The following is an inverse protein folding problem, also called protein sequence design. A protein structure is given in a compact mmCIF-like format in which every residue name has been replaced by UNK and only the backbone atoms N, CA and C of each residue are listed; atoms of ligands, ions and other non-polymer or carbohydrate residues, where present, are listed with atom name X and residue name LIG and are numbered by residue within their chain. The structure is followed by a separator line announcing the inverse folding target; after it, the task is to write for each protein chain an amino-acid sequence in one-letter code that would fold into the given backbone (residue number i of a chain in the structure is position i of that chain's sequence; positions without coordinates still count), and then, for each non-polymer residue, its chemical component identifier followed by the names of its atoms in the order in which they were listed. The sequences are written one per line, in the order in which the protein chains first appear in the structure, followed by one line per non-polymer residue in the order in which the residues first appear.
data_IF_782561822114
#
_entry.id   IF_782561822114
#
_cell.length_a   1.000
_cell.length_b   1.000
_cell.length_c   1.000
_cell.angle_alpha   90.00
_cell.angle_beta   90.00
_cell.angle_gamma   90.00
#
_symmetry.space_group_name_H-M   'P 1'
#
loop_
_entity.id
_entity.type
_entity.pdbx_description
1 polymer ?
#
# COMPACT_ATOMS: atom_id res chain seq x y z
N UNK A 1 -7.97 10.73 2.09
CA UNK A 1 -7.11 10.14 2.46
C UNK A 1 -7.10 9.12 1.39
N UNK A 2 -6.06 8.16 0.73
CA UNK A 2 -5.91 7.32 0.14
C UNK A 2 -5.61 6.09 1.38
N UNK A 3 -6.68 4.85 1.61
CA UNK A 3 -6.40 3.89 2.18
C UNK A 3 -5.98 2.51 1.20
N UNK A 4 -4.59 2.50 1.83
CA UNK A 4 -3.50 1.49 1.44
C UNK A 4 -4.67 0.03 1.46
N UNK A 5 -4.96 -0.05 3.09
CA UNK A 5 -5.50 -1.83 3.10
C UNK A 5 -6.60 -1.78 2.54
N UNK A 6 -7.58 -0.74 2.57
CA UNK A 6 -8.61 -0.60 1.86
C UNK A 6 -8.51 -1.49 0.26
N UNK A 7 -7.83 -0.04 -0.07
CA UNK A 7 -7.35 -0.65 -1.71
C UNK A 7 -7.16 -2.24 -2.15
N UNK A 8 -6.02 -2.49 -1.06
CA UNK A 8 -5.16 -3.67 -1.32
C UNK A 8 -6.19 -4.62 -0.97
N UNK A 9 -7.45 -4.86 -0.44
CA UNK A 9 -8.41 -5.70 0.42
C UNK A 9 -9.63 -5.85 -1.11
N UNK A 10 -10.12 -4.58 -1.67
CA UNK A 10 -11.07 -4.80 -2.52
C UNK A 10 -10.03 -5.28 -3.88
N UNK A 11 -8.90 -5.09 -4.19
CA UNK A 11 -7.87 -5.49 -4.72
C UNK A 11 -7.82 -7.02 -5.32
N UNK A 12 -8.60 -7.87 -3.96
CA UNK A 12 -8.32 -8.97 -3.67
C UNK A 12 -6.62 -9.32 -3.45
N UNK A 13 -5.76 -8.71 -2.75
CA UNK A 13 -4.52 -8.81 -2.41
C UNK A 13 -3.89 -9.17 -1.31
N UNK A 14 -4.67 -8.89 -0.63
CA UNK A 14 -4.38 -9.21 0.84
C UNK A 14 -5.77 -9.40 1.27
N UNK A 15 -5.73 -10.06 2.40
CA UNK A 15 -7.02 -10.94 3.17
C UNK A 15 -7.42 -10.30 4.70
N UNK A 16 -5.85 -9.65 5.02
CA UNK A 16 -6.14 -8.82 6.28
C UNK A 16 -4.79 -8.10 6.41
N UNK A 17 -5.02 -6.81 7.36
CA UNK A 17 -4.47 -6.00 7.77
C UNK A 17 -2.98 -6.27 8.15
N UNK A 18 -2.68 -7.32 8.96
CA UNK A 18 -1.50 -7.97 9.00
C UNK A 18 -0.61 -8.67 8.00
N UNK A 19 -1.28 -9.48 7.32
CA UNK A 19 -0.93 -9.37 5.88
C UNK A 19 -0.11 -8.41 4.57
N UNK A 20 -1.58 -7.49 4.93
CA UNK A 20 -0.88 -6.04 4.37
C UNK A 20 0.32 -5.34 4.87
N UNK A 21 0.66 -5.53 5.98
CA UNK A 21 1.55 -4.55 6.75
C UNK A 21 2.76 -5.38 6.52
N UNK A 22 2.84 -6.70 7.01
CA UNK A 22 3.74 -8.20 6.69
C UNK A 22 4.78 -8.09 5.45
N UNK A 23 3.50 -7.89 4.76
CA UNK A 23 3.87 -8.99 3.12
C UNK A 23 4.00 -7.82 2.06
N UNK A 24 3.31 -6.91 1.99
CA UNK A 24 3.08 -5.67 0.84
C UNK A 24 3.82 -4.12 1.55
N UNK A 25 3.83 -3.66 3.09
CA UNK A 25 4.94 -2.98 3.43
C UNK A 25 6.04 -3.60 4.12
N UNK A 26 6.20 -4.37 4.54
CA UNK A 26 7.62 -5.17 5.15
C UNK A 26 7.83 -4.94 6.39
N UNK A 27 6.73 -4.48 7.09
CA UNK A 27 6.67 -3.72 8.58
C UNK A 27 5.88 -4.40 9.10
N UNK A 28 6.43 -4.52 10.65
CA UNK A 28 5.21 -4.90 12.04
C UNK A 28 4.03 -4.99 11.50
N UNK A 29 3.34 -6.39 11.92
CA UNK A 29 2.06 -6.81 12.05
C UNK A 29 0.72 -5.85 12.36
N UNK A 30 1.07 -4.52 13.00
CA UNK A 30 0.30 -3.87 13.91
C UNK A 30 0.56 -2.29 13.40
N UNK A 31 1.67 -2.07 12.17
CA UNK A 31 1.78 -0.87 11.47
C UNK A 31 0.60 0.06 11.00
N UNK A 32 -0.36 -0.89 9.80
CA UNK A 32 -1.09 -0.11 9.33
C UNK A 32 -2.44 0.07 10.87
N UNK A 33 -2.55 -0.47 11.78
CA UNK A 33 -3.12 -0.42 12.68
C UNK A 33 -3.03 1.06 13.82
N UNK A 34 -1.49 1.09 14.15
CA UNK A 34 -1.36 2.50 14.69
C UNK A 34 -0.83 3.68 13.75
N UNK A 35 -1.25 3.51 12.72
CA UNK A 35 -1.27 4.88 11.79
C UNK A 35 -1.83 4.54 10.06
N UNK A 36 -1.55 5.52 9.70
CA UNK A 36 -1.40 5.43 7.89
C UNK A 36 0.05 4.91 7.42
N UNK A 37 -0.10 4.47 5.70
CA UNK A 37 1.10 3.67 5.29
C UNK A 37 1.71 5.08 5.09
N UNK A 38 3.05 5.30 5.68
CA UNK A 38 4.28 6.11 4.88
C UNK A 38 4.51 5.98 3.66
N UNK A 39 5.21 7.30 3.29
CA UNK A 39 5.29 7.52 1.60
C UNK A 39 6.82 5.93 1.76
N UNK A 40 7.60 5.49 2.40
CA UNK A 40 8.65 4.25 2.31
C UNK A 40 7.72 3.29 2.21
N UNK A 41 6.67 2.97 3.27
CA UNK A 41 5.79 1.67 2.95
C UNK A 41 5.08 1.64 1.45
N UNK A 42 4.67 2.74 1.25
CA UNK A 42 3.82 2.89 -0.36
C UNK A 42 4.79 2.33 -1.45
N UNK A 43 5.85 3.14 -1.31
CA UNK A 43 6.94 2.72 -2.38
C UNK A 43 7.32 1.42 -2.23
N UNK A 44 7.99 0.56 -0.73
CA UNK A 44 8.03 -0.41 -0.92
C UNK A 44 6.57 -1.34 -1.38
N UNK A 45 5.58 -1.11 -1.42
CA UNK A 45 4.15 -1.85 -1.76
C UNK A 45 4.22 -1.27 -2.99
N UNK A 46 4.71 -0.31 -4.18
CA UNK A 46 4.82 -0.06 -5.61
C UNK A 46 6.09 -0.86 -5.95
N UNK A 47 7.18 -0.87 -5.70
CA UNK A 47 8.30 -1.95 -6.36
C UNK A 47 7.81 -3.43 -6.30
N UNK A 48 6.83 -3.82 -5.07
CA UNK A 48 6.79 -5.10 -5.19
C UNK A 48 5.20 -5.55 -6.08
N UNK A 49 4.69 -4.69 -6.22
CA UNK A 49 3.63 -4.62 -6.87
C UNK A 49 3.62 -4.34 -8.32
N UNK A 50 5.04 -4.28 -8.94
CA UNK A 50 5.79 -4.22 -10.19
C UNK A 50 6.40 -5.78 -10.17
N UNK A 51 6.82 -5.64 -9.35
CA UNK A 51 7.89 -6.95 -9.32
C UNK A 51 6.85 -8.35 -9.14
N UNK A 52 5.37 -8.59 -9.00
CA UNK A 52 4.76 -9.51 -9.01
C UNK A 52 3.57 -9.51 -10.43
N UNK A 53 4.03 -8.36 -11.78
CA UNK A 53 3.42 -7.79 -12.73
C UNK A 53 2.24 -7.16 -12.53
N UNK A 54 1.63 -6.80 -11.32
CA UNK A 54 0.43 -6.22 -10.82
C UNK A 54 0.33 -4.29 -11.70
N UNK A 55 0.77 -4.14 -12.94
CA UNK A 55 0.66 -3.33 -13.12
C UNK A 55 -0.54 -1.61 -13.25
N UNK A 56 -1.31 -2.32 -13.07
CA UNK A 56 -3.06 -1.88 -12.92
C UNK A 56 -2.80 -1.13 -11.24
N UNK A 57 -2.51 -2.21 -10.32
CA UNK A 57 -2.29 -1.92 -9.20
C UNK A 57 -1.40 -0.91 -8.84
N UNK A 58 -0.20 -1.53 -9.55
CA UNK A 58 0.76 -0.19 -9.24
C UNK A 58 0.81 0.90 -9.78
N UNK A 59 0.40 1.42 -10.89
CA UNK A 59 0.06 2.97 -11.30
C UNK A 59 -1.42 3.25 -10.09
N UNK A 60 -1.93 2.58 -9.76
CA UNK A 60 -2.93 3.85 -8.25
C UNK A 60 -2.25 3.56 -6.98
N UNK A 61 -1.42 2.99 -7.14
CA UNK A 61 -0.16 2.99 -5.72
C UNK A 61 0.78 4.44 -5.86
N UNK A 62 1.10 4.30 -7.35
CA UNK A 62 1.92 5.53 -7.55
C UNK A 62 1.12 6.93 -7.47
N UNK A 63 -0.15 6.92 -8.18
CA UNK A 63 -0.46 7.84 -8.54
C UNK A 63 -1.34 8.73 -7.02
N UNK A 64 -1.44 7.69 -6.03
CA UNK A 64 -1.62 7.83 -4.77
C UNK A 64 -0.55 8.65 -4.04
N UNK A 65 0.59 7.94 -4.23
CA UNK A 65 1.81 8.47 -3.92
C UNK A 65 2.03 9.79 -3.98
N UNK A 66 2.02 10.41 -5.41
CA UNK A 66 2.58 11.40 -6.26
C UNK A 66 1.42 12.91 -6.07
N UNK A 67 0.29 12.21 -6.16
CA UNK A 67 -0.97 13.06 -5.83
C UNK A 67 -1.99 13.38 -4.59
N UNK A 68 -1.38 12.42 -3.90
CA UNK A 68 -2.21 12.03 -2.41
C UNK A 68 -1.31 12.82 -1.14
N UNK A 69 0.00 13.53 -1.58
CA UNK A 69 0.58 14.23 -0.45
C UNK A 69 0.12 15.68 -1.46
N UNK A 70 -0.60 16.28 -2.13
CA UNK A 70 -0.81 17.50 -2.46
C UNK A 70 -1.85 18.05 -1.99
N UNK A 71 -2.49 17.70 -0.54
CA UNK A 71 -3.07 18.38 0.24
C UNK A 71 -1.84 17.90 1.70
N UNK A 72 -0.78 18.72 2.10
CA UNK A 72 -0.11 19.40 3.57
C UNK A 72 -0.32 20.78 3.30
#
# INVERSE_FOLDING_TARGET
MFDLYEFMLKSRLTTSRRHCATYWCQMAPNYLVIGGPSDTAMITVFRRLISEGRWAAAYRVAHALLFGQVRR
#
